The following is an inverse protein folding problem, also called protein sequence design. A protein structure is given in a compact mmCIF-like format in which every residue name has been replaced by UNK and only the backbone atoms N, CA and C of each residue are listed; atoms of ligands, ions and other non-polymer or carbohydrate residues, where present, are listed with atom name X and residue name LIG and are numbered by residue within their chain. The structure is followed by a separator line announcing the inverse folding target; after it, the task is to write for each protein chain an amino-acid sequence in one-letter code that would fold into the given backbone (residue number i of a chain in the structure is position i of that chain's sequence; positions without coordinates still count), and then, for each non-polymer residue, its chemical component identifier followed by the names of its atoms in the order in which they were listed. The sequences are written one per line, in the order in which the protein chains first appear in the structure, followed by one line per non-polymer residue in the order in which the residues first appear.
data_IF_242496215952
#
_entry.id   IF_242496215952
#
_cell.length_a   1.000
_cell.length_b   1.000
_cell.length_c   1.000
_cell.angle_alpha   90.00
_cell.angle_beta   90.00
_cell.angle_gamma   90.00
#
_symmetry.space_group_name_H-M   'P 1'
#
loop_
_entity.id
_entity.type
_entity.pdbx_description
1 polymer ?
#
# COMPACT_ATOMS: atom_id res chain seq x y z
N UNK A 1 1.34 -0.29 4.75
CA UNK A 1 2.81 -0.32 3.97
C UNK A 1 3.63 0.14 4.76
N UNK A 2 5.33 -0.76 5.23
CA UNK A 2 6.14 0.26 5.80
C UNK A 2 6.45 1.64 4.79
N UNK A 3 6.57 2.24 4.90
CA UNK A 3 7.77 3.67 4.64
C UNK A 3 8.75 2.90 4.42
N UNK A 4 9.34 2.71 3.32
CA UNK A 4 11.05 2.82 3.27
C UNK A 4 11.68 3.73 3.01
N UNK A 5 12.41 4.28 4.15
CA UNK A 5 13.01 5.25 4.36
C UNK A 5 14.90 4.52 4.38
N UNK A 6 15.61 4.86 3.18
CA UNK A 6 16.99 4.30 3.28
C UNK A 6 17.58 3.46 3.03
N UNK A 7 16.42 2.72 2.18
CA UNK A 7 16.40 1.05 2.55
C UNK A 7 15.97 0.17 3.53
N UNK A 8 15.36 1.10 5.19
CA UNK A 8 14.71 0.11 5.56
C UNK A 8 13.77 0.28 6.39
N UNK A 9 12.56 -1.14 6.72
CA UNK A 9 11.49 -1.06 6.82
C UNK A 9 11.21 -0.17 8.35
N UNK A 10 10.94 1.08 8.53
CA UNK A 10 10.30 2.20 9.42
C UNK A 10 8.77 1.78 9.66
N UNK A 11 8.59 1.20 10.88
CA UNK A 11 7.43 1.27 11.10
C UNK A 11 6.57 2.49 11.00
N UNK A 12 5.25 2.17 10.23
CA UNK A 12 3.99 3.88 9.89
C UNK A 12 3.89 3.81 11.38
N UNK A 13 4.20 5.47 11.61
CA UNK A 13 3.63 5.62 12.92
C UNK A 13 2.93 7.03 12.40
N UNK A 14 1.46 7.04 11.70
CA UNK A 14 0.47 7.80 11.74
C UNK A 14 0.05 8.08 12.89
N UNK A 15 0.09 9.34 13.44
CA UNK A 15 -0.58 10.28 14.88
C UNK A 15 -2.23 9.92 14.61
N UNK A 16 -3.03 8.87 15.45
CA UNK A 16 -4.55 8.61 15.11
C UNK A 16 -4.93 9.94 16.35
N UNK A 17 -5.80 10.69 15.87
CA UNK A 17 -6.49 11.72 16.71
C UNK A 17 -8.25 11.57 16.59
N UNK A 18 -8.67 11.91 17.97
CA UNK A 18 -9.79 11.66 18.16
C UNK A 18 -10.50 13.19 17.51
N UNK A 19 -11.58 12.42 16.35
CA UNK A 19 -12.16 13.69 15.56
C UNK A 19 -13.58 13.93 16.66
N UNK A 20 -13.69 15.21 16.99
CA UNK A 20 -15.03 15.62 18.13
C UNK A 20 -16.16 15.72 17.17
N UNK A 21 -16.28 15.63 15.93
CA UNK A 21 -17.05 15.61 14.94
C UNK A 21 -18.27 14.50 14.66
N UNK A 22 -17.49 12.90 14.71
CA UNK A 22 -18.34 12.06 14.33
C UNK A 22 -18.96 11.69 15.13
N UNK A 23 -19.82 12.01 16.14
CA UNK A 23 -20.86 11.27 16.69
C UNK A 23 -22.03 10.94 16.27
N UNK A 24 -22.47 11.60 15.29
CA UNK A 24 -23.37 11.51 14.24
C UNK A 24 -24.16 10.46 13.12
N UNK A 25 -22.72 9.49 12.84
CA UNK A 25 -22.97 8.38 11.87
C UNK A 25 -23.20 6.93 12.83
N UNK A 26 -23.10 6.95 13.63
CA UNK A 26 -23.20 5.72 14.53
C UNK A 26 -24.19 4.59 14.49
N UNK A 27 -25.40 4.91 12.66
CA UNK A 27 -26.79 4.08 13.22
C UNK A 27 -26.71 2.55 12.41
N UNK A 28 -25.87 2.08 11.74
CA UNK A 28 -26.04 1.53 10.69
C UNK A 28 -25.37 -0.25 11.26
N UNK A 29 -24.88 -0.38 12.77
CA UNK A 29 -24.07 -1.24 12.84
C UNK A 29 -24.03 -2.45 14.21
N UNK A 30 -25.44 -1.94 14.49
CA UNK A 30 -25.84 -2.35 16.02
C UNK A 30 -25.72 -3.56 16.43
N UNK A 31 -25.69 -4.80 15.57
CA UNK A 31 -26.12 -5.99 15.82
C UNK A 31 -24.95 -6.76 15.38
N UNK A 32 -23.68 -6.43 14.72
CA UNK A 32 -22.46 -7.20 14.58
C UNK A 32 -21.92 -7.55 16.26
N UNK A 33 -21.17 -8.48 16.51
CA UNK A 33 -20.49 -8.91 17.52
C UNK A 33 -19.25 -7.43 18.04
N UNK A 34 -18.98 -7.08 18.82
CA UNK A 34 -17.76 -6.38 19.67
C UNK A 34 -16.47 -6.53 18.81
N UNK A 35 -16.30 -7.87 18.89
CA UNK A 35 -14.63 -8.19 18.47
C UNK A 35 -14.90 -8.06 17.34
N UNK A 36 -15.73 -8.67 16.02
CA UNK A 36 -15.80 -8.37 15.07
C UNK A 36 -15.49 -7.21 14.70
N UNK A 37 -16.52 -6.15 15.26
CA UNK A 37 -16.39 -4.19 14.95
C UNK A 37 -14.97 -4.19 15.24
N UNK A 38 -14.65 -3.99 16.13
CA UNK A 38 -13.26 -4.58 16.99
C UNK A 38 -11.65 -4.27 14.94
N UNK A 39 -12.32 -5.77 14.72
CA UNK A 39 -11.40 -6.11 13.55
C UNK A 39 -11.93 -5.24 12.65
N UNK A 40 -12.70 -4.67 12.12
CA UNK A 40 -13.12 -4.14 11.16
C UNK A 40 -12.33 -2.93 11.21
N UNK A 41 -12.65 -2.15 12.05
CA UNK A 41 -11.89 -0.78 13.15
C UNK A 41 -10.69 -0.78 12.73
N UNK A 42 -10.14 -2.46 13.01
CA UNK A 42 -8.35 -2.34 13.34
C UNK A 42 -7.68 -2.34 11.76
N UNK A 43 -8.41 -3.25 10.75
CA UNK A 43 -7.76 -2.96 9.29
C UNK A 43 -8.32 -1.73 8.84
N UNK A 44 -9.29 -0.90 8.84
CA UNK A 44 -9.49 0.32 8.18
C UNK A 44 -8.68 1.48 8.84
N UNK A 45 -8.55 1.39 10.38
CA UNK A 45 -7.48 2.42 11.01
C UNK A 45 -5.81 2.02 10.25
N UNK A 46 -5.39 0.45 10.25
CA UNK A 46 -4.17 0.50 9.65
C UNK A 46 -3.75 0.51 8.57
N UNK A 47 -5.09 0.77 7.41
CA UNK A 47 -5.28 1.06 6.15
C UNK A 47 -4.96 2.80 6.14
N UNK A 48 -5.38 3.32 6.74
CA UNK A 48 -5.61 4.67 6.55
C UNK A 48 -4.67 5.45 7.35
N UNK A 49 -3.64 4.71 7.80
CA UNK A 49 -2.02 4.98 8.25
C UNK A 49 -1.41 4.89 7.41
N UNK A 50 -1.65 3.71 6.74
CA UNK A 50 -0.84 3.54 4.92
C UNK A 50 -1.14 4.19 4.28
N UNK A 51 -2.36 4.36 4.03
CA UNK A 51 -2.07 5.64 2.79
C UNK A 51 -1.67 7.27 3.16
N UNK A 52 -1.93 7.46 4.30
CA UNK A 52 -1.72 8.88 4.98
C UNK A 52 -0.06 8.47 4.92
N UNK A 53 0.76 7.56 5.45
CA UNK A 53 2.51 7.51 5.29
C UNK A 53 2.47 7.46 3.32
N UNK A 54 2.07 7.25 2.25
CA UNK A 54 1.97 7.47 1.39
C UNK A 54 2.13 8.80 0.62
N UNK A 55 1.40 9.74 1.00
CA UNK A 55 0.98 10.92 0.59
C UNK A 55 2.17 11.80 0.71
N UNK A 56 3.31 11.70 1.69
CA UNK A 56 5.29 11.97 1.39
C UNK A 56 5.57 11.36 0.73
N UNK A 57 5.10 10.30 0.89
CA UNK A 57 6.21 8.85 0.16
C UNK A 57 5.92 9.72 -1.57
N UNK A 58 4.83 9.88 -1.91
CA UNK A 58 4.50 10.38 -3.52
C UNK A 58 5.34 11.66 -3.52
N UNK A 59 5.36 12.36 -2.86
CA UNK A 59 5.69 14.16 -2.93
C UNK A 59 6.96 13.78 -2.52
N UNK A 60 7.70 12.91 -2.28
CA UNK A 60 9.27 12.61 -2.12
C UNK A 60 10.03 12.18 -3.58
N UNK A 61 9.29 11.13 -3.95
CA UNK A 61 9.38 10.74 -5.38
C UNK A 61 9.31 11.92 -6.34
N UNK A 62 7.97 12.29 -6.54
CA UNK A 62 8.57 13.57 -7.47
C UNK A 62 9.48 14.65 -7.66
N UNK A 63 9.48 14.83 -5.88
CA UNK A 63 11.30 15.47 -5.99
C UNK A 63 12.53 14.95 -6.31
N UNK A 64 12.54 13.35 -6.54
CA UNK A 64 13.33 12.93 -6.86
C UNK A 64 13.48 12.68 -8.38
N UNK A 65 12.48 12.06 -8.81
CA UNK A 65 12.20 12.21 -9.87
C UNK A 65 12.71 13.70 -10.75
N UNK A 66 12.66 14.99 -10.10
CA UNK A 66 13.18 15.99 -10.84
C UNK A 66 15.02 16.13 -10.69
N UNK A 67 15.13 15.39 -9.38
CA UNK A 67 16.36 15.52 -9.91
C UNK A 67 17.25 14.59 -10.53
N UNK A 68 16.39 13.83 -11.31
CA UNK A 68 16.93 12.47 -11.71
C UNK A 68 16.76 12.83 -13.07
N UNK A 69 16.31 14.34 -13.35
CA UNK A 69 15.77 15.07 -14.97
C UNK A 69 15.15 14.16 -15.65
N UNK A 70 13.73 13.00 -14.66
CA UNK A 70 12.70 12.59 -15.23
C UNK A 70 11.92 13.11 -15.53
N UNK A 71 11.19 12.62 -17.18
CA UNK A 71 10.20 13.19 -17.88
C UNK A 71 9.31 14.13 -16.86
N UNK A 72 8.35 15.18 -17.26
CA UNK A 72 7.51 15.60 -16.53
C UNK A 72 6.32 14.83 -16.32
N UNK A 73 5.67 14.37 -17.78
CA UNK A 73 4.79 13.17 -17.33
C UNK A 73 4.87 12.28 -15.90
N UNK A 74 6.29 11.85 -15.53
CA UNK A 74 6.21 10.84 -14.12
C UNK A 74 6.22 11.71 -12.84
N UNK A 75 6.84 12.73 -13.20
CA UNK A 75 6.66 14.04 -12.12
C UNK A 75 4.92 14.55 -11.74
N UNK A 76 4.53 14.63 -12.70
CA UNK A 76 2.87 15.27 -12.52
C UNK A 76 2.06 13.91 -12.70
N UNK A 77 2.35 12.89 -12.56
CA UNK A 77 1.71 11.29 -12.19
C UNK A 77 2.10 11.26 -10.64
N UNK A 78 3.24 11.34 -10.18
CA UNK A 78 3.48 11.17 -8.74
C UNK A 78 2.89 12.32 -7.74
N UNK A 79 2.92 13.17 -8.32
CA UNK A 79 2.22 14.49 -7.52
C UNK A 79 0.56 14.06 -7.97
N UNK A 80 -0.09 13.37 -8.37
CA UNK A 80 -1.38 13.17 -8.55
C UNK A 80 -1.61 12.01 -8.25
N UNK A 81 -0.91 11.22 -7.98
CA UNK A 81 -0.61 10.03 -6.93
C UNK A 81 -0.96 10.36 -5.53
N UNK A 82 -0.15 11.48 -4.83
CA UNK A 82 -0.24 12.28 -3.78
C UNK A 82 -1.10 12.68 -3.22
N UNK A 83 -2.23 13.12 -4.04
CA UNK A 83 -3.74 13.74 -4.03
C UNK A 83 -4.92 12.58 -3.94
N UNK A 84 -4.71 11.26 -4.81
CA UNK A 84 -5.15 10.18 -4.61
C UNK A 84 -4.87 9.39 -3.23
N UNK A 85 -3.74 9.43 -2.89
CA UNK A 85 -3.19 8.69 -1.49
C UNK A 85 -3.97 9.76 -0.51
N UNK A 86 -4.21 11.28 -0.35
CA UNK A 86 -5.16 12.03 0.63
C UNK A 86 -6.67 11.30 0.57
N UNK A 87 -7.21 11.03 -0.57
CA UNK A 87 -8.52 10.92 -0.73
C UNK A 87 -8.34 9.55 -0.28
N UNK A 88 -7.54 8.45 -0.50
CA UNK A 88 -7.77 6.87 0.42
C UNK A 88 -7.68 7.21 1.61
N UNK A 89 -6.88 7.92 2.25
CA UNK A 89 -6.60 8.27 3.77
C UNK A 89 -8.07 8.64 4.24
N UNK A 90 -9.05 9.62 3.70
CA UNK A 90 -9.91 9.59 3.98
C UNK A 90 -11.02 8.93 3.60
N UNK A 91 -11.45 8.28 2.33
CA UNK A 91 -11.78 7.15 2.91
C UNK A 91 -12.03 5.91 3.67
N UNK A 92 -10.55 5.22 4.09
CA UNK A 92 -10.25 4.53 4.78
C UNK A 92 -10.69 5.08 6.46
N UNK A 93 -10.33 6.64 6.44
CA UNK A 93 -10.81 6.70 7.70
C UNK A 93 -12.08 6.90 8.53
N UNK A 94 -12.95 7.36 7.11
CA UNK A 94 -14.11 6.94 7.26
C UNK A 94 -15.04 5.86 7.89
N UNK A 95 -14.73 5.03 6.61
CA UNK A 95 -14.79 3.32 7.17
C UNK A 95 -14.50 2.90 8.17
N UNK A 96 -13.51 3.38 8.96
CA UNK A 96 -12.76 2.76 10.41
C UNK A 96 -13.78 3.87 11.25
N UNK A 97 -13.95 5.00 10.90
CA UNK A 97 -15.01 5.86 12.32
C UNK A 97 -16.24 5.37 12.16
N UNK A 98 -16.74 4.36 11.05
CA UNK A 98 -17.88 3.96 11.00
C UNK A 98 -18.33 2.72 12.07
N UNK A 99 -16.98 1.84 12.66
CA UNK A 99 -17.14 1.00 13.78
C UNK A 99 -16.19 1.17 14.88
N UNK A 100 -15.55 2.33 14.88
CA UNK A 100 -14.97 3.13 15.89
C UNK A 100 -15.97 3.44 17.76
N UNK A 101 -15.36 2.69 18.40
CA UNK A 101 -15.92 3.61 19.90
C UNK A 101 -15.40 4.90 20.24
N UNK A 102 -14.47 5.46 19.45
CA UNK A 102 -14.25 6.95 19.30
C UNK A 102 -13.56 7.40 17.85
N UNK A 103 -13.82 8.41 17.48
CA UNK A 103 -13.29 8.59 15.90
C UNK A 103 -12.05 9.36 16.08
N UNK A 104 -11.44 8.66 14.94
CA UNK A 104 -9.75 8.69 14.74
C UNK A 104 -9.42 9.77 13.73
N UNK A 105 -8.49 10.59 13.68
CA UNK A 105 -7.47 11.28 12.05
C UNK A 105 -6.73 10.53 12.08
N UNK A 106 -6.25 9.90 10.77
CA UNK A 106 -5.51 9.73 10.03
C UNK A 106 -4.17 11.27 9.82
N UNK A 107 -3.21 10.89 10.12
CA UNK A 107 -2.16 11.96 9.81
C UNK A 107 -1.00 11.55 9.23
N UNK A 108 -0.48 12.19 7.85
CA UNK A 108 0.80 11.65 7.63
C UNK A 108 1.74 12.11 8.33
N UNK A 109 2.92 11.06 8.34
CA UNK A 109 4.00 11.33 9.45
C UNK A 109 4.99 11.96 8.16
N UNK A 110 6.28 12.29 8.66
CA UNK A 110 7.26 13.69 8.52
C UNK A 110 7.55 12.30 7.58
N UNK A 111 8.23 12.68 6.49
CA UNK A 111 9.28 12.13 5.35
C UNK A 111 10.55 12.35 6.03
N UNK A 112 12.02 11.69 6.02
CA UNK A 112 13.07 12.61 6.27
C UNK A 112 13.61 12.53 4.49
N UNK A 113 14.54 13.41 4.64
CA UNK A 113 15.23 13.84 3.71
C UNK A 113 16.24 12.64 3.45
N UNK A 114 16.30 12.39 2.25
CA UNK A 114 17.02 11.07 1.63
C UNK A 114 17.96 12.08 0.92
N UNK A 115 19.69 11.16 0.90
CA UNK A 115 20.24 12.23 0.37
C UNK A 115 21.23 10.91 -0.87
N UNK A 116 20.99 10.80 -2.12
CA UNK A 116 21.98 10.09 -2.48
C UNK A 116 23.32 10.63 -2.88
N UNK A 117 24.57 9.83 -2.88
CA UNK A 117 25.83 10.64 -3.80
C UNK A 117 25.72 10.96 -4.53
N UNK A 118 25.00 10.41 -5.63
CA UNK A 118 25.31 11.09 -6.89
C UNK A 118 24.14 10.66 -7.97
N UNK A 119 23.81 10.85 -8.82
CA UNK A 119 22.32 10.65 -9.94
C UNK A 119 22.18 9.03 -10.11
N UNK A 120 23.41 7.76 -10.12
CA UNK A 120 23.46 6.89 -10.22
C UNK A 120 22.80 5.89 -9.20
N UNK A 121 23.37 6.52 -7.39
CA UNK A 121 22.75 6.06 -6.70
C UNK A 121 20.98 6.29 -6.27
N UNK A 122 20.83 7.54 -6.64
CA UNK A 122 19.53 7.87 -6.80
C UNK A 122 18.45 7.33 -7.96
N UNK A 123 19.16 7.13 -8.81
CA UNK A 123 18.56 6.09 -9.91
C UNK A 123 18.27 4.45 -10.29
N UNK A 124 19.05 4.13 -9.22
CA UNK A 124 19.33 2.48 -8.43
C UNK A 124 17.97 2.78 -7.55
N UNK A 125 18.29 3.90 -6.32
CA UNK A 125 16.85 3.81 -5.16
C UNK A 125 15.80 4.18 -5.88
N UNK A 126 15.47 5.16 -6.95
CA UNK A 126 14.26 4.73 -7.12
C UNK A 126 13.67 3.50 -7.68
N UNK A 127 14.81 3.17 -8.82
CA UNK A 127 14.05 1.84 -9.28
C UNK A 127 13.70 0.73 -7.87
N UNK A 128 14.40 0.40 -7.21
CA UNK A 128 14.41 -0.48 -6.42
C UNK A 128 13.10 0.09 -5.55
N UNK A 129 12.84 1.26 -5.27
CA UNK A 129 11.58 1.63 -4.21
C UNK A 129 9.92 1.73 -5.77
N UNK A 130 10.45 1.78 -7.25
CA UNK A 130 9.03 2.17 -7.62
C UNK A 130 8.57 0.73 -8.23
N UNK A 131 9.88 -0.90 -8.44
CA UNK A 131 10.01 -1.52 -8.34
C UNK A 131 8.82 -2.58 -7.16
N UNK A 132 9.75 -2.45 -5.74
CA UNK A 132 9.00 -2.79 -4.44
C UNK A 132 7.47 -2.27 -4.15
N UNK A 133 7.72 -1.14 -3.55
CA UNK A 133 6.41 -0.20 -3.17
C UNK A 133 5.52 -0.20 -4.45
N UNK A 134 5.74 0.01 -5.69
CA UNK A 134 4.90 0.39 -7.10
C UNK A 134 4.37 -0.30 -7.37
N UNK A 135 5.45 -1.07 -8.07
CA UNK A 135 4.62 -2.83 -8.75
C UNK A 135 4.25 -4.00 -8.57
N UNK A 136 4.65 -4.51 -7.25
CA UNK A 136 4.43 -5.13 -6.09
C UNK A 136 3.28 -5.03 -5.15
N UNK A 137 3.46 -4.15 -4.59
CA UNK A 137 2.80 -3.74 -3.46
C UNK A 137 1.46 -3.04 -3.83
N UNK A 138 1.78 -1.60 -4.91
CA UNK A 138 0.51 -1.13 -5.13
C UNK A 138 -0.42 -2.33 -5.99
N UNK A 139 0.42 -2.45 -7.08
CA UNK A 139 0.01 -3.78 -7.72
C UNK A 139 -1.26 -4.98 -6.79
N UNK A 140 -0.36 -5.42 -6.14
CA UNK A 140 -1.47 -6.21 -4.47
C UNK A 140 -2.54 -5.62 -4.36
N UNK A 141 -2.58 -4.19 -3.58
CA UNK A 141 -3.59 -3.73 -3.31
C UNK A 141 -4.41 -3.46 -4.41
N UNK A 142 -4.24 -2.89 -5.23
CA UNK A 142 -5.26 -3.40 -6.63
C UNK A 142 -6.08 -4.07 -6.42
N UNK A 143 -5.52 -5.85 -6.71
CA UNK A 143 -6.34 -6.48 -6.84
C UNK A 143 -7.06 -7.40 -5.56
N UNK A 144 -6.38 -6.93 -4.30
CA UNK A 144 -6.82 -7.20 -2.85
C UNK A 144 -8.39 -6.31 -3.05
N UNK A 145 -8.27 -4.85 -3.74
CA UNK A 145 -9.48 -3.87 -3.27
C UNK A 145 -10.47 -4.49 -4.31
N UNK A 146 -9.97 -4.96 -6.00
CA UNK A 146 -10.89 -5.51 -6.61
C UNK A 146 -11.68 -7.20 -6.42
N UNK A 147 -10.60 -7.59 -5.68
CA UNK A 147 -11.71 -8.63 -5.00
C UNK A 147 -12.46 -8.96 -4.22
N UNK A 148 -11.73 -8.14 -3.39
CA UNK A 148 -13.10 -7.64 -2.09
C UNK A 148 -14.40 -7.31 -2.40
N UNK A 149 -14.48 -6.04 -3.56
CA UNK A 149 -15.40 -6.10 -4.00
C UNK A 149 -16.88 -6.64 -4.43
N UNK A 150 -16.04 -8.04 -5.04
CA UNK A 150 -17.35 -8.70 -5.51
C UNK A 150 -18.00 -9.39 -4.02
N UNK A 151 -17.32 -9.71 -2.59
CA UNK A 151 -18.12 -10.30 -2.04
C UNK A 151 -18.68 -9.01 -0.65
N UNK A 152 -18.25 -7.61 -0.89
CA UNK A 152 -18.60 -6.61 -0.36
C UNK A 152 -19.86 -6.10 -0.47
N UNK A 153 -20.45 -5.85 0.54
CA UNK A 153 -22.09 -5.56 0.67
C UNK A 153 -22.44 -4.39 0.97
N UNK A 154 -22.03 -3.61 1.70
CA UNK A 154 -21.88 -2.32 2.31
C UNK A 154 -21.73 -1.36 0.98
N UNK A 155 -22.49 -0.70 0.55
CA UNK A 155 -22.17 0.12 -1.02
C UNK A 155 -21.38 1.36 -0.64
N UNK A 156 -21.34 2.11 1.14
CA UNK A 156 -19.68 3.22 1.29
C UNK A 156 -18.81 2.41 1.10
N UNK A 157 -18.53 1.36 1.40
CA UNK A 157 -17.63 0.26 1.80
C UNK A 157 -16.98 -0.23 0.17
N UNK A 158 -17.77 -0.14 -0.62
CA UNK A 158 -18.15 -0.72 -2.52
C UNK A 158 -16.76 0.84 -2.97
N UNK A 159 -17.57 2.13 -2.95
CA UNK A 159 -17.33 3.48 -3.46
C UNK A 159 -15.95 3.44 -3.18
N UNK A 160 -15.68 3.38 -1.64
CA UNK A 160 -14.08 3.05 -1.70
C UNK A 160 -13.23 2.46 -2.14
N UNK A 161 -13.49 0.89 -1.82
CA UNK A 161 -13.01 -0.12 -2.54
C UNK A 161 -12.53 0.19 -4.43
N UNK A 162 -13.35 0.72 -4.88
CA UNK A 162 -13.57 0.92 -6.35
C UNK A 162 -12.79 1.85 -6.78
N UNK A 163 -12.77 3.14 -5.66
CA UNK A 163 -11.51 4.20 -6.07
C UNK A 163 -10.37 4.05 -5.75
N UNK A 164 -10.06 3.40 -4.60
CA UNK A 164 -8.81 2.74 -4.40
C UNK A 164 -8.12 1.69 -5.17
N UNK A 165 -9.01 0.44 -5.76
CA UNK A 165 -8.58 -0.37 -6.96
C UNK A 165 -8.07 0.30 -8.03
N UNK A 166 -9.07 1.14 -8.61
CA UNK A 166 -8.35 2.14 -10.09
C UNK A 166 -6.91 2.81 -9.50
N UNK A 167 -7.42 3.34 -8.76
CA UNK A 167 -6.08 4.19 -8.63
C UNK A 167 -4.82 3.54 -8.23
N UNK A 168 -5.10 2.26 -7.25
CA UNK A 168 -3.68 1.51 -7.25
C UNK A 168 -3.11 1.33 -8.32
N UNK A 169 -4.01 0.87 -9.44
CA UNK A 169 -3.69 0.51 -10.61
C UNK A 169 -2.90 1.44 -10.99
N UNK A 170 -2.87 2.41 -11.34
CA UNK A 170 -2.60 3.85 -12.02
C UNK A 170 -0.87 3.61 -11.17
N UNK A 171 -1.29 3.83 -9.75
CA UNK A 171 -0.17 4.22 -9.10
C UNK A 171 1.34 2.83 -9.81
N UNK A 172 0.25 1.46 -9.89
CA UNK A 172 1.65 0.79 -10.05
C UNK A 172 1.88 0.53 -11.54
N UNK A 173 1.24 1.21 -12.93
CA UNK A 173 1.53 1.71 -13.84
C UNK A 173 2.84 2.72 -13.88
N UNK A 174 2.29 4.05 -13.19
CA UNK A 174 3.13 4.51 -12.99
C UNK A 174 4.53 4.31 -12.28
N UNK A 175 4.71 3.28 -11.58
CA UNK A 175 5.57 2.37 -11.09
C UNK A 175 6.38 1.95 -12.50
N UNK A 176 5.87 1.55 -12.79
CA UNK A 176 6.43 0.31 -14.05
C UNK A 176 7.20 1.65 -14.78
N UNK A 177 6.44 2.57 -15.15
CA UNK A 177 7.13 3.79 -16.33
C UNK A 177 8.45 4.00 -15.74
N UNK A 178 8.27 4.22 -14.19
CA UNK A 178 10.03 4.75 -13.19
C UNK A 178 10.79 3.63 -13.68
N UNK A 179 10.81 2.63 -13.42
CA UNK A 179 11.52 1.57 -13.42
C UNK A 179 12.30 1.44 -14.90
N UNK A 180 11.04 1.46 -16.06
CA UNK A 180 12.02 1.10 -17.43
C UNK A 180 12.60 2.81 -17.62
N UNK A 181 11.95 4.02 -17.22
CA UNK A 181 13.25 5.18 -17.39
C UNK A 181 14.46 4.82 -16.11
N UNK A 182 14.25 4.41 -15.37
CA UNK A 182 15.94 4.10 -14.59
C UNK A 182 16.55 3.34 -15.53
N UNK A 183 16.07 2.25 -15.92
CA UNK A 183 16.73 1.04 -16.57
C UNK A 183 17.39 1.88 -18.33
N UNK A 184 16.65 3.01 -18.48
CA UNK A 184 17.09 3.37 -19.45
C UNK A 184 18.15 4.43 -19.55
N UNK A 185 18.12 5.54 -18.16
CA UNK A 185 18.70 6.38 -17.86
C UNK A 185 19.87 5.78 -16.84
N UNK A 186 19.99 4.82 -16.23
CA UNK A 186 21.25 4.17 -15.72
C UNK A 186 21.45 2.99 -15.63
N UNK A 187 20.87 2.32 -17.07
CA UNK A 187 22.08 1.28 -17.85
C UNK A 187 22.18 -0.11 -16.55
N UNK A 188 23.62 0.04 -17.00
CA UNK A 188 23.82 -1.66 -16.16
C UNK A 188 23.51 -1.65 -14.67
N UNK A 189 24.08 -0.60 -13.96
CA UNK A 189 23.92 -0.73 -12.46
C UNK A 189 22.73 -0.54 -11.80
N UNK A 190 21.68 0.07 -12.45
CA UNK A 190 20.26 -0.19 -12.00
C UNK A 190 19.87 -1.49 -12.35
N UNK A 191 20.11 -2.31 -13.40
CA UNK A 191 19.64 -3.76 -14.01
C UNK A 191 20.75 -4.60 -13.33
N UNK A 192 21.81 -4.24 -12.67
CA UNK A 192 22.82 -5.18 -11.28
C UNK A 192 21.60 -4.69 -10.23
N UNK A 193 21.45 -3.90 -9.47
CA UNK A 193 21.29 -3.61 -8.51
C UNK A 193 19.62 -4.04 -8.56
N UNK A 194 18.83 -4.14 -9.18
CA UNK A 194 17.21 -4.75 -8.99
C UNK A 194 17.23 -6.54 -9.21
N UNK A 195 18.58 -6.97 -9.67
CA UNK A 195 18.74 -8.53 -9.95
C UNK A 195 19.13 -8.93 -9.03
N UNK A 196 20.20 -8.16 -7.83
CA UNK A 196 20.59 -8.61 -6.35
C UNK A 196 19.47 -8.07 -5.41
N UNK A 197 18.32 -7.18 -5.80
CA UNK A 197 16.97 -6.97 -4.95
C UNK A 197 16.81 -8.14 -5.09
N UNK A 198 16.53 -8.77 -6.13
CA UNK A 198 15.34 -9.80 -6.64
C UNK A 198 16.00 -11.83 -5.85
N UNK A 199 16.96 -11.55 -6.21
CA UNK A 199 18.14 -12.62 -5.04
C UNK A 199 17.97 -12.45 -3.66
N UNK A 200 18.22 -12.04 -3.66
CA UNK A 200 17.93 -12.15 -1.77
C UNK A 200 16.17 -11.60 -1.46
N UNK A 201 15.47 -10.95 -1.82
CA UNK A 201 14.15 -11.74 -1.82
C UNK A 201 13.41 -13.04 -1.76
N UNK A 202 14.05 -13.60 -3.08
CA UNK A 202 14.02 -15.03 -3.21
C UNK A 202 14.94 -16.04 -1.94
N UNK A 203 15.22 -15.84 -1.52
CA UNK A 203 15.96 -16.60 -0.64
C UNK A 203 15.11 -15.68 0.49
N UNK A 204 14.58 -14.79 1.14
CA UNK A 204 14.22 -14.46 1.99
C UNK A 204 12.70 -15.38 2.37
N UNK A 205 12.00 -15.14 0.86
CA UNK A 205 10.54 -15.97 0.88
C UNK A 205 10.95 -17.43 0.93
N UNK A 206 11.83 -18.20 0.53
CA UNK A 206 12.61 -19.66 0.81
C UNK A 206 12.68 -19.93 2.29
N UNK A 207 13.11 -19.13 3.04
CA UNK A 207 13.12 -19.41 4.41
C UNK A 207 11.75 -18.85 5.11
N UNK A 208 11.55 -18.00 5.11
CA UNK A 208 10.23 -17.68 5.32
C UNK A 208 8.89 -19.72 5.19
N UNK A 209 8.83 -19.62 4.23
CA UNK A 209 7.91 -20.75 3.74
C UNK A 209 8.82 -22.26 4.45
N UNK A 210 9.55 -21.85 4.77
CA UNK A 210 10.55 -23.35 5.49
C UNK A 210 10.22 -23.07 7.23
N UNK A 211 9.48 -22.02 7.58
CA UNK A 211 9.56 -21.91 8.86
C UNK A 211 8.16 -21.28 8.91
N UNK A 212 6.76 -21.45 8.13
CA UNK A 212 5.47 -21.40 7.96
C UNK A 212 4.88 -22.99 8.64
N UNK A 213 5.29 -23.68 9.26
CA UNK A 213 4.34 -24.87 9.99
C UNK A 213 4.45 -24.13 11.40
N UNK A 214 3.50 -22.94 11.79
CA UNK A 214 2.88 -22.84 13.13
C UNK A 214 1.34 -22.84 13.43
N UNK A 215 0.45 -23.50 13.49
CA UNK A 215 -0.63 -23.08 14.36
C UNK A 215 -1.48 -21.73 13.99
N UNK A 216 -2.81 -22.40 13.85
CA UNK A 216 -4.30 -21.66 13.46
C UNK A 216 -4.03 -21.19 15.07
N UNK A 217 -4.18 -19.77 15.57
CA UNK A 217 -5.23 -18.92 15.85
C UNK A 217 -6.78 -19.68 16.37
N UNK A 218 -7.20 -19.75 17.45
CA UNK A 218 -8.57 -20.19 17.47
C UNK A 218 -9.07 -18.75 17.48
N UNK A 219 -10.57 -18.95 16.60
CA UNK A 219 -11.85 -18.17 16.10
C UNK A 219 -12.28 -18.16 17.37
N UNK A 220 -11.78 -16.95 18.12
CA UNK A 220 -13.10 -16.43 19.44
C UNK A 220 -14.47 -15.71 18.82
N UNK A 221 -15.50 -16.08 18.45
CA UNK A 221 -16.73 -15.65 17.98
C UNK A 221 -16.57 -14.33 17.18
N UNK A 222 -15.27 -14.34 16.07
CA UNK A 222 -15.60 -13.59 15.02
C UNK A 222 -15.95 -14.05 14.20
N UNK A 223 -16.96 -12.88 13.39
CA UNK A 223 -18.12 -12.96 11.93
C UNK A 223 -16.85 -12.81 10.81
N UNK A 224 -16.51 -13.61 10.22
CA UNK A 224 -15.61 -14.00 8.88
C UNK A 224 -16.31 -13.21 7.73
N UNK A 225 -17.50 -13.68 7.79
CA UNK A 225 -18.47 -13.40 6.44
C UNK A 225 -18.77 -11.77 6.89
N UNK A 226 -19.17 -11.46 7.76
CA UNK A 226 -19.00 -9.81 8.23
C UNK A 226 -17.81 -9.05 7.99
N UNK A 227 -16.74 -9.72 7.92
CA UNK A 227 -15.61 -9.38 8.06
C UNK A 227 -15.13 -8.64 6.23
N UNK A 228 -15.62 -9.84 5.64
CA UNK A 228 -15.75 -9.51 4.23
C UNK A 228 -16.39 -8.76 3.74
N UNK A 229 -17.86 -8.73 4.32
CA UNK A 229 -18.88 -7.57 3.73
C UNK A 229 -18.57 -6.50 4.05
N UNK A 230 -17.78 -6.16 5.14
CA UNK A 230 -16.94 -4.75 5.40
C UNK A 230 -15.85 -4.30 4.81
N UNK A 231 -15.46 -5.26 3.95
CA UNK A 231 -14.36 -5.15 2.96
C UNK A 231 -12.77 -5.42 3.71
N UNK A 232 -12.58 -6.45 4.69
CA UNK A 232 -11.67 -6.66 5.30
C UNK A 232 -11.12 -8.07 4.32
N UNK A 233 -10.17 -8.15 4.02
CA UNK A 233 -9.85 -9.15 2.80
C UNK A 233 -9.21 -10.19 4.07
N UNK A 234 -9.86 -11.50 3.29
CA UNK A 234 -8.83 -12.95 4.12
C UNK A 234 -7.54 -13.31 3.94
N UNK A 235 -6.55 -13.86 4.91
CA UNK A 235 -5.36 -14.02 4.44
C UNK A 235 -5.14 -14.96 3.18
N UNK A 236 -5.95 -15.83 2.78
CA UNK A 236 -6.07 -16.27 1.74
C UNK A 236 -5.55 -15.45 -0.01
N UNK A 237 -6.68 -14.62 0.43
CA UNK A 237 -6.84 -13.42 -0.82
C UNK A 237 -5.25 -12.65 -0.86
N UNK A 238 -4.59 -11.88 0.76
CA UNK A 238 -3.90 -11.46 0.67
C UNK A 238 -2.23 -11.91 0.05
N UNK A 239 -2.38 -13.47 0.38
CA UNK A 239 -1.58 -14.06 0.08
C UNK A 239 -1.25 -14.49 -1.59
N UNK A 240 -2.57 -14.91 -2.03
CA UNK A 240 -2.70 -14.85 -3.74
C UNK A 240 -2.12 -13.48 -3.86
N UNK A 241 -2.70 -12.38 -3.60
CA UNK A 241 -2.52 -11.06 -4.39
C UNK A 241 -0.97 -11.18 -4.63
N UNK A 242 -0.27 -11.21 -3.25
CA UNK A 242 1.29 -11.00 -3.65
C UNK A 242 2.08 -11.63 -4.08
N UNK A 243 1.67 -12.84 -4.37
CA UNK A 243 2.51 -13.88 -5.42
C UNK A 243 1.80 -13.42 -6.63
N UNK A 244 0.82 -13.13 -7.27
CA UNK A 244 0.56 -12.76 -8.54
C UNK A 244 0.96 -11.39 -9.15
N UNK A 245 1.13 -10.78 -8.08
CA UNK A 245 1.65 -9.41 -8.43
C UNK A 245 3.52 -9.17 -8.41
N UNK A 246 3.96 -10.44 -7.55
CA UNK A 246 4.97 -10.09 -7.80
C UNK A 246 5.40 -10.83 -8.98
N UNK A 247 4.94 -12.89 -9.59
CA UNK A 247 5.32 -13.46 -10.64
C UNK A 247 5.08 -12.33 -11.80
N UNK A 248 4.00 -11.71 -11.68
CA UNK A 248 3.72 -10.31 -12.71
C UNK A 248 5.37 -9.23 -12.95
N UNK A 249 5.10 -8.80 -11.89
CA UNK A 249 6.42 -7.58 -11.81
C UNK A 249 7.58 -8.29 -12.30
N UNK A 250 8.04 -9.72 -11.88
CA UNK A 250 9.26 -10.16 -12.30
C UNK A 250 9.17 -10.52 -13.88
N UNK A 251 8.46 -10.80 -14.75
CA UNK A 251 7.94 -11.22 -15.78
C UNK A 251 8.18 -9.86 -16.36
N UNK A 252 7.64 -8.47 -16.01
CA UNK A 252 7.76 -7.46 -16.63
C UNK A 252 9.22 -7.10 -16.87
N UNK A 253 9.68 -7.01 -16.02
CA UNK A 253 11.70 -6.57 -15.49
C UNK A 253 12.36 -7.66 -16.59
N UNK A 254 12.33 -8.68 -16.50
CA UNK A 254 12.90 -9.82 -17.51
C UNK A 254 12.41 -9.67 -19.04
N UNK A 255 11.35 -8.81 -19.37
CA UNK A 255 11.51 -8.26 -20.80
C UNK A 255 11.77 -7.40 -20.88
N UNK A 256 12.38 -6.27 -20.14
CA UNK A 256 12.83 -4.78 -20.30
C UNK A 256 14.49 -4.63 -20.46
#
# INVERSE_FOLDING_TARGET
RPLRIGGRDEPVRASLHVDPHARLRQRALRHAHEGTRAQVFAHWAKEASAESASIPAFMALARDLQKASAPQSLIRAALRAAREEATHTELCTALANDHAALPIIASAPETPAQYDQNVEALLERLALEAFWDGCVAEGAASTIARRSLVKTRDETTRLALETIARDELEHARLSRDIVAFCLSAGGSSVRRALGESLERKRFAVEDALSMSSVEGAQDGGVDGDFLVQCGVPGDDLLEVAQVENWESSVKMLANA
#
